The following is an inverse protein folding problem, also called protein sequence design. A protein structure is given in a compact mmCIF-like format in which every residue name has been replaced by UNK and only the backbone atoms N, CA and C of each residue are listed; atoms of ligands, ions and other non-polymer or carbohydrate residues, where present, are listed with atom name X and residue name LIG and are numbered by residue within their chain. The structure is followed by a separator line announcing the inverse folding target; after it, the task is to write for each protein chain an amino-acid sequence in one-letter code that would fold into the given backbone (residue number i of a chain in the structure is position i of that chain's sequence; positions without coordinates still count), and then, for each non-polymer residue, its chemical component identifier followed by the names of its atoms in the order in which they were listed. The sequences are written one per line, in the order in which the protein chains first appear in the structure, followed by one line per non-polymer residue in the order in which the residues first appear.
data_IF_517575213988
#
_entry.id   IF_517575213988
#
_cell.length_a   1.000
_cell.length_b   1.000
_cell.length_c   1.000
_cell.angle_alpha   90.00
_cell.angle_beta   90.00
_cell.angle_gamma   90.00
#
_symmetry.space_group_name_H-M   'P 1'
#
loop_
_entity.id
_entity.type
_entity.pdbx_description
1 polymer ?
#
# COMPACT_ATOMS: atom_id res chain seq x y z
N UNK A 1 -5.10 18.61 5.33
CA UNK A 1 -4.83 18.60 4.42
C UNK A 1 -4.07 16.72 3.94
N UNK A 2 -5.52 16.21 3.61
CA UNK A 2 -4.62 14.54 3.61
C UNK A 2 -4.28 14.76 1.48
N UNK A 3 -2.76 13.91 1.76
CA UNK A 3 -2.00 14.05 0.62
C UNK A 3 -2.54 12.83 -0.46
N UNK A 4 -2.58 12.83 -1.25
CA UNK A 4 -3.13 12.14 -2.47
C UNK A 4 -2.02 10.92 -2.43
N UNK A 5 -2.57 9.64 -3.24
CA UNK A 5 -1.41 8.72 -3.14
C UNK A 5 -0.33 8.78 -3.88
N UNK A 6 -0.54 9.90 -5.24
CA UNK A 6 0.81 10.06 -5.55
C UNK A 6 2.01 11.23 -4.95
N UNK A 7 1.48 12.05 -4.12
CA UNK A 7 2.17 12.35 -3.63
C UNK A 7 3.24 12.21 -2.12
N UNK A 8 2.57 10.70 -1.64
CA UNK A 8 3.01 9.62 -0.83
C UNK A 8 3.97 9.54 -1.05
N UNK A 9 3.93 8.85 -2.50
CA UNK A 9 4.71 7.55 -3.20
C UNK A 9 5.61 8.58 -3.88
N UNK A 10 5.88 9.89 -3.84
CA UNK A 10 6.64 10.75 -4.49
C UNK A 10 7.68 11.28 -2.95
N UNK A 11 7.39 11.45 -2.14
CA UNK A 11 7.63 11.32 -0.56
C UNK A 11 8.54 10.73 -0.49
N UNK A 12 8.00 8.86 -0.39
CA UNK A 12 8.58 8.13 0.01
C UNK A 12 8.08 6.55 -0.96
N UNK A 13 9.22 6.51 -2.03
CA UNK A 13 9.15 5.71 -3.46
C UNK A 13 9.01 4.28 -2.88
N UNK A 14 9.55 4.25 -1.64
CA UNK A 14 9.55 2.64 -0.94
C UNK A 14 8.54 2.07 -0.47
N UNK A 15 7.09 3.09 0.27
CA UNK A 15 6.43 3.05 0.56
C UNK A 15 5.50 2.72 -0.74
N UNK A 16 5.80 3.37 -1.66
CA UNK A 16 5.18 3.45 -3.14
C UNK A 16 5.13 1.35 -4.08
N UNK A 17 6.20 1.20 -3.27
CA UNK A 17 6.91 -0.20 -3.98
C UNK A 17 5.98 -0.94 -3.11
N UNK A 18 5.91 -1.17 -1.64
CA UNK A 18 5.58 -1.71 -0.63
C UNK A 18 3.84 -1.93 -1.51
N UNK A 19 3.08 -1.09 -1.83
CA UNK A 19 1.98 -0.93 -2.02
C UNK A 19 1.76 -1.80 -3.45
N UNK A 20 2.67 -1.69 -4.43
CA UNK A 20 2.84 -2.72 -5.36
C UNK A 20 3.14 -3.84 -5.31
N UNK A 21 4.42 -4.26 -4.42
CA UNK A 21 4.12 -5.68 -3.96
C UNK A 21 2.91 -6.19 -3.46
N UNK A 22 2.09 -5.61 -2.56
CA UNK A 22 0.84 -6.75 -2.26
C UNK A 22 -0.14 -6.17 -2.77
N UNK A 23 0.03 -5.79 -4.24
CA UNK A 23 -0.68 -5.85 -5.23
C UNK A 23 -1.97 -4.59 -5.51
N UNK A 24 -1.01 -3.45 -5.22
CA UNK A 24 -1.75 -2.40 -5.35
C UNK A 24 -1.74 -1.80 -6.19
N UNK A 25 -2.39 -1.01 -7.00
CA UNK A 25 -1.84 -0.32 -8.88
C UNK A 25 -1.91 1.07 -8.26
N UNK A 26 -0.92 1.48 -7.17
CA UNK A 26 -0.61 2.93 -6.81
C UNK A 26 0.85 2.83 -7.48
N UNK A 27 1.79 3.66 -8.05
CA UNK A 27 2.56 3.97 -8.72
C UNK A 27 2.61 5.54 -9.46
N UNK A 28 3.45 6.51 -9.71
CA UNK A 28 3.87 7.63 -9.95
C UNK A 28 2.90 7.55 -11.43
N UNK A 29 3.13 6.39 -12.41
CA UNK A 29 2.56 6.26 -13.66
C UNK A 29 0.86 6.32 -13.73
N UNK A 30 0.26 5.77 -12.75
CA UNK A 30 -0.99 5.65 -12.72
C UNK A 30 -2.03 6.27 -12.16
N UNK A 31 -2.62 7.57 -13.06
CA UNK A 31 -3.75 8.39 -12.61
C UNK A 31 -4.24 8.68 -11.37
N UNK A 32 -4.69 7.23 -10.80
CA UNK A 32 -5.51 6.55 -10.48
C UNK A 32 -4.81 7.33 -8.66
N UNK A 33 -3.61 6.93 -8.87
CA UNK A 33 -3.10 7.22 -7.55
C UNK A 33 -3.00 8.96 -7.07
N UNK A 34 -3.59 9.75 -7.90
CA UNK A 34 -4.04 11.64 -8.04
C UNK A 34 -5.36 11.47 -7.50
N UNK A 35 -6.21 10.34 -7.45
CA UNK A 35 -7.72 10.34 -6.86
C UNK A 35 -8.08 10.06 -5.70
N UNK A 36 -7.21 8.77 -5.39
CA UNK A 36 -7.16 8.48 -4.06
C UNK A 36 -6.53 8.97 -2.59
N UNK A 37 -6.90 9.02 -1.51
CA UNK A 37 -5.93 8.79 -0.67
C UNK A 37 -5.62 7.83 0.36
N UNK A 38 -4.55 7.44 1.15
CA UNK A 38 -4.54 6.36 1.78
C UNK A 38 -5.68 6.52 2.72
N UNK A 39 -6.08 7.13 3.23
CA UNK A 39 -7.27 7.03 3.85
C UNK A 39 -8.47 6.34 3.14
N UNK A 40 -8.99 6.69 1.95
CA UNK A 40 -9.44 6.11 1.01
C UNK A 40 -9.15 4.70 0.66
N UNK A 41 -8.19 4.36 0.56
CA UNK A 41 -7.54 3.18 0.18
C UNK A 41 -7.19 2.05 1.51
N UNK A 42 -7.74 2.40 2.51
CA UNK A 42 -7.87 1.75 3.92
C UNK A 42 -9.27 1.30 4.18
N UNK A 43 -10.24 2.35 4.30
CA UNK A 43 -11.39 2.43 3.69
C UNK A 43 -11.88 1.57 3.01
N UNK A 44 -11.61 1.45 1.57
CA UNK A 44 -12.13 0.81 0.22
C UNK A 44 -11.82 -0.97 0.52
N UNK A 45 -10.25 -0.73 1.13
CA UNK A 45 -9.96 -2.58 1.41
C UNK A 45 -10.15 -2.64 2.58
N UNK A 46 -10.72 -2.37 3.41
CA UNK A 46 -11.37 -3.14 4.61
C UNK A 46 -10.00 -2.85 5.88
N UNK A 47 -8.78 -2.17 5.37
CA UNK A 47 -7.81 -2.58 5.72
C UNK A 47 -7.21 -2.13 7.37
N UNK A 48 -6.52 -2.79 8.07
CA UNK A 48 -6.54 -1.92 9.75
C UNK A 48 -4.75 -1.07 9.35
N UNK A 49 -5.26 0.00 9.68
CA UNK A 49 -4.27 1.34 9.11
C UNK A 49 -2.83 1.17 9.58
N UNK A 50 -3.32 0.71 11.38
CA UNK A 50 -1.96 0.60 12.17
C UNK A 50 -1.29 -0.58 11.55
N UNK A 51 -1.84 -1.42 11.35
CA UNK A 51 -1.39 -2.82 11.37
C UNK A 51 -0.59 -2.64 9.64
N UNK A 52 -1.25 -1.69 9.07
CA UNK A 52 -0.67 -1.81 7.92
C UNK A 52 0.83 -0.91 7.67
N UNK A 53 0.41 0.33 8.52
CA UNK A 53 2.07 0.75 8.98
C UNK A 53 2.70 0.50 9.40
N UNK A 54 2.44 -0.90 10.68
CA UNK A 54 3.55 -1.43 11.20
C UNK A 54 4.21 -2.51 10.26
N UNK A 55 3.68 -2.89 9.51
CA UNK A 55 4.23 -4.12 8.04
C UNK A 55 5.04 -3.07 6.98
N UNK A 56 4.46 -1.99 7.22
CA UNK A 56 5.82 -0.90 6.30
C UNK A 56 6.86 -0.92 7.05
N UNK A 57 6.57 -0.68 8.45
CA UNK A 57 8.20 -0.23 8.50
C UNK A 57 8.70 -1.33 9.07
N UNK A 58 8.14 -2.45 8.87
CA UNK A 58 8.62 -4.22 9.18
C UNK A 58 9.40 -4.16 7.74
N UNK A 59 8.83 -3.57 6.66
CA UNK A 59 9.12 -4.15 4.97
C UNK A 59 10.66 -3.24 4.72
N UNK A 60 10.32 -1.87 5.59
CA UNK A 60 11.17 -1.01 5.56
C UNK A 60 12.93 -1.43 6.50
N UNK A 61 12.29 -1.84 8.07
CA UNK A 61 13.74 -2.50 8.42
C UNK A 61 14.35 -4.04 8.03
N UNK A 62 13.72 -4.14 6.86
CA UNK A 62 13.93 -5.18 6.05
C UNK A 62 14.83 -5.04 4.87
N UNK A 63 14.87 -3.86 4.36
CA UNK A 63 15.29 -3.23 3.19
C UNK A 63 14.57 -3.23 1.99
N UNK A 64 13.43 -3.30 1.98
CA UNK A 64 12.63 -3.41 1.14
C UNK A 64 12.10 -4.64 0.81
N UNK A 65 12.11 -5.68 1.23
CA UNK A 65 11.32 -7.18 1.11
C UNK A 65 10.63 -7.22 2.22
N UNK A 66 9.45 -7.83 1.04
CA UNK A 66 8.04 -8.28 1.86
C UNK A 66 8.36 -9.73 2.83
N UNK A 67 7.67 -9.97 3.81
CA UNK A 67 8.47 -11.11 4.61
C UNK A 67 7.07 -12.15 3.87
N UNK A 68 7.73 -13.77 3.54
CA UNK A 68 6.72 -14.72 2.91
C UNK A 68 5.49 -14.75 3.81
N UNK A 69 4.43 -14.53 3.41
CA UNK A 69 3.21 -14.76 4.08
C UNK A 69 2.38 -13.45 4.36
N UNK A 70 2.84 -11.90 3.76
CA UNK A 70 2.29 -10.90 3.75
C UNK A 70 1.42 -10.69 2.35
N UNK A 71 0.72 -11.80 1.79
CA UNK A 71 -0.29 -11.82 0.74
C UNK A 71 -1.39 -11.07 1.45
N UNK A 72 -1.95 -10.20 0.54
CA UNK A 72 -3.18 -9.53 0.36
C UNK A 72 -4.03 -10.98 0.47
N UNK A 73 -4.50 -11.58 1.77
CA UNK A 73 -6.03 -12.06 1.54
C UNK A 73 -7.12 -11.64 0.77
N UNK A 74 -7.34 -11.54 -0.06
CA UNK A 74 -8.47 -11.82 -1.40
C UNK A 74 -8.48 -13.48 -0.59
N UNK A 75 -9.24 -13.43 0.86
CA UNK A 75 -9.76 -14.31 0.78
C UNK A 75 -11.26 -14.50 0.19
N UNK A 76 -11.63 -14.88 -1.20
CA UNK A 76 -12.76 -15.05 -2.07
C UNK A 76 -12.48 -15.16 -3.67
N UNK A 77 -11.95 -16.68 -4.03
CA UNK A 77 -12.28 -16.99 -4.67
C UNK A 77 -12.25 -18.74 -4.77
N UNK A 78 -13.33 -18.94 -3.93
CA UNK A 78 -14.08 -19.91 -3.87
C UNK A 78 -14.10 -20.90 -5.22
N UNK A 79 -13.86 -21.57 -6.12
CA UNK A 79 -14.39 -22.51 -6.77
C UNK A 79 -13.10 -23.64 -6.89
#
# INVERSE_FOLDING_TARGET
MTKCMRDVVIEDPMFGQFLADKGFPFSIENPIAELVTFTDVVQLQHLDKDAFLAEYDAYRANGGVLPEGSEPTCTGCGL
#
